data_IF_088350836086
#
_entry.id   IF_088350836086
#
_cell.length_a   1.000
_cell.length_b   1.000
_cell.length_c   1.000
_cell.angle_alpha   90.00
_cell.angle_beta   90.00
_cell.angle_gamma   90.00
#
_symmetry.space_group_name_H-M   'P 1'
#
loop_
_entity.id
_entity.type
_entity.pdbx_description
1 polymer ?
#
# COMPACT_ATOMS: atom_id res chain seq x y z
N UNK A 1 52.84 10.57 8.57
CA UNK A 1 51.85 11.78 8.32
C UNK A 1 50.57 11.72 9.92
N UNK A 2 50.24 12.28 10.64
CA UNK A 2 49.09 11.63 11.62
C UNK A 2 47.74 11.53 10.65
N UNK A 3 46.80 10.91 10.81
CA UNK A 3 45.76 10.88 10.05
C UNK A 3 44.72 11.59 10.90
N UNK A 4 44.23 13.00 10.18
CA UNK A 4 43.47 13.44 10.95
C UNK A 4 41.93 12.78 10.49
N UNK A 5 41.18 12.27 11.44
CA UNK A 5 40.15 12.19 11.11
C UNK A 5 38.80 13.14 11.09
N UNK A 6 38.36 13.28 9.95
CA UNK A 6 37.41 14.39 9.56
C UNK A 6 36.81 14.49 10.18
N UNK A 7 36.48 15.79 10.22
CA UNK A 7 35.33 16.51 11.47
C UNK A 7 33.94 16.21 11.14
N UNK A 8 33.30 15.33 11.31
CA UNK A 8 31.72 15.13 10.83
C UNK A 8 30.60 15.75 12.70
N UNK A 9 29.46 16.30 11.96
CA UNK A 9 28.60 16.58 12.56
C UNK A 9 26.61 16.27 11.79
N UNK A 10 25.77 15.79 13.19
CA UNK A 10 24.91 15.98 12.33
C UNK A 10 23.80 16.91 11.66
N UNK A 11 22.72 16.33 10.54
CA UNK A 11 22.37 17.37 10.28
C UNK A 11 21.13 18.59 10.93
N UNK A 12 21.21 18.04 12.00
CA UNK A 12 19.96 19.09 12.73
C UNK A 12 21.21 20.23 14.19
N UNK A 13 22.36 19.88 13.90
CA UNK A 13 23.19 21.08 14.49
C UNK A 13 23.42 22.06 13.62
N UNK A 14 23.16 23.08 14.75
CA UNK A 14 23.19 24.80 13.75
C UNK A 14 24.91 25.27 13.64
N UNK A 15 24.68 25.70 12.37
CA UNK A 15 25.90 26.56 11.93
C UNK A 15 26.78 26.63 12.74
N UNK A 16 26.51 28.07 13.38
CA UNK A 16 26.76 29.03 14.29
C UNK A 16 27.29 27.82 15.60
N UNK A 17 26.94 27.04 15.86
CA UNK A 17 27.27 26.32 17.46
C UNK A 17 28.82 25.22 16.28
N UNK A 18 28.51 24.97 15.75
CA UNK A 18 29.48 23.78 15.05
C UNK A 18 30.47 25.14 14.33
N UNK A 19 30.45 26.51 13.91
CA UNK A 19 32.07 26.87 13.78
C UNK A 19 32.30 27.26 14.90
N UNK A 20 31.71 27.38 16.11
CA UNK A 20 32.89 27.86 17.59
C UNK A 20 33.28 26.23 17.77
N UNK A 21 33.19 25.52 17.41
CA UNK A 21 33.73 24.30 18.15
C UNK A 21 34.56 23.83 16.92
N UNK A 22 34.82 24.72 15.65
CA UNK A 22 36.23 24.52 14.74
C UNK A 22 37.02 24.63 14.88
N UNK A 23 38.49 23.97 14.97
CA UNK A 23 39.70 24.23 15.06
C UNK A 23 40.00 24.84 14.23
N UNK A 24 41.28 25.64 13.98
CA UNK A 24 41.92 26.52 13.15
C UNK A 24 42.02 26.08 12.12
N UNK A 25 42.22 24.15 11.98
CA UNK A 25 42.56 23.43 10.52
C UNK A 25 41.62 22.90 9.65
N UNK A 26 40.38 23.17 10.05
CA UNK A 26 39.23 22.22 9.53
C UNK A 26 38.75 23.01 7.85
N UNK A 27 39.03 22.32 6.68
CA UNK A 27 38.36 23.29 5.30
C UNK A 27 37.07 22.33 5.13
N UNK A 28 36.84 21.52 5.64
CA UNK A 28 35.47 20.96 5.69
C UNK A 28 34.87 20.57 6.69
N UNK A 29 33.35 20.65 6.84
CA UNK A 29 32.69 19.74 7.58
C UNK A 29 31.94 18.82 6.86
N UNK A 30 31.87 17.47 7.74
CA UNK A 30 31.01 16.54 6.59
C UNK A 30 29.75 16.04 7.67
N UNK A 31 28.38 16.30 6.77
CA UNK A 31 27.46 16.47 7.62
C UNK A 31 26.81 14.92 7.41
N UNK A 32 26.78 14.06 8.49
CA UNK A 32 26.26 12.64 8.88
C UNK A 32 24.51 12.18 9.19
N UNK A 33 24.25 11.75 9.07
CA UNK A 33 22.72 10.81 9.33
C UNK A 33 23.00 9.37 9.43
N UNK A 34 22.53 8.83 10.74
CA UNK A 34 22.26 7.60 11.34
C UNK A 34 24.22 7.20 10.22
N UNK A 35 25.17 7.89 10.63
CA UNK A 35 26.59 7.39 10.48
C UNK A 35 26.85 7.42 8.44
N UNK A 36 25.56 7.77 7.99
CA UNK A 36 25.60 7.66 6.55
C UNK A 36 26.33 9.39 6.11
N UNK A 37 27.28 9.94 5.57
CA UNK A 37 27.77 10.86 4.97
C UNK A 37 26.78 11.35 3.96
N UNK A 38 25.92 12.97 4.05
CA UNK A 38 24.53 13.22 3.55
C UNK A 38 24.33 14.59 2.81
N UNK A 39 25.96 15.10 2.84
CA UNK A 39 26.28 16.38 2.78
C UNK A 39 27.75 16.68 3.19
N UNK A 40 28.30 18.11 2.21
CA UNK A 40 29.48 18.35 2.99
C UNK A 40 29.25 20.05 3.26
N UNK A 41 29.87 20.73 3.97
CA UNK A 41 30.32 22.25 3.81
C UNK A 41 31.72 22.46 3.92
N UNK A 42 31.95 23.02 2.93
CA UNK A 42 33.33 23.64 2.94
C UNK A 42 33.68 25.20 3.46
N UNK A 43 34.99 25.48 3.51
CA UNK A 43 35.02 26.75 3.97
C UNK A 43 34.81 27.76 3.03
N UNK A 44 34.81 27.47 1.78
CA UNK A 44 34.21 28.69 0.49
C UNK A 44 32.55 28.42 0.57
N UNK A 45 32.02 27.46 1.34
CA UNK A 45 30.50 27.63 1.00
C UNK A 45 30.03 28.25 2.51
N UNK A 46 31.40 28.63 3.70
CA UNK A 46 31.09 29.21 4.74
C UNK A 46 31.30 30.66 4.37
N UNK A 47 32.09 31.15 3.49
CA UNK A 47 32.88 32.29 3.13
C UNK A 47 31.33 32.97 2.20
N UNK A 48 30.73 32.08 1.13
CA UNK A 48 29.84 32.73 0.78
C UNK A 48 28.62 33.29 1.63
N UNK A 49 28.25 32.27 2.55
CA UNK A 49 27.33 32.58 3.89
C UNK A 49 27.37 33.60 4.08
N UNK A 50 28.85 34.03 4.84
CA UNK A 50 28.92 35.15 5.42
C UNK A 50 28.58 36.74 4.49
N UNK A 51 29.12 36.48 2.94
CA UNK A 51 28.94 37.36 2.15
C UNK A 51 27.72 37.63 1.58
N UNK A 52 26.95 36.80 1.75
CA UNK A 52 25.62 37.20 1.43
C UNK A 52 25.09 37.59 2.36
N UNK A 53 25.44 37.37 3.79
CA UNK A 53 24.27 38.17 4.99
C UNK A 53 23.17 37.69 5.25
N UNK A 54 23.96 36.07 4.85
CA UNK A 54 22.89 34.65 5.50
C UNK A 54 22.84 34.69 7.14
N UNK A 55 21.67 34.36 7.68
CA UNK A 55 21.60 33.88 8.94
C UNK A 55 22.47 32.59 8.77
N UNK A 56 22.96 32.32 10.28
CA UNK A 56 24.02 31.21 10.64
C UNK A 56 23.39 30.34 11.64
N UNK A 57 21.90 30.57 12.01
CA UNK A 57 21.16 30.23 12.90
C UNK A 57 20.30 28.92 12.66
N UNK A 58 20.67 28.57 11.20
CA UNK A 58 19.54 27.13 10.72
C UNK A 58 20.78 26.03 10.67
N UNK A 59 19.75 24.88 10.75
CA UNK A 59 20.34 23.40 11.24
C UNK A 59 21.30 23.51 9.65
N UNK A 60 22.23 22.38 9.62
CA UNK A 60 23.46 22.12 8.88
C UNK A 60 22.64 21.65 7.75
N UNK A 61 21.53 21.19 7.64
CA UNK A 61 20.87 20.44 6.40
C UNK A 61 20.42 21.41 5.31
N UNK A 62 20.16 22.64 5.46
CA UNK A 62 20.04 23.90 5.33
C UNK A 62 21.19 24.77 4.23
N UNK A 63 22.58 24.26 4.99
CA UNK A 63 23.69 24.77 4.30
C UNK A 63 24.29 23.74 3.53
N UNK A 64 24.22 22.49 3.58
CA UNK A 64 25.18 21.18 2.77
C UNK A 64 24.97 21.79 1.42
N UNK A 65 25.95 21.21 0.50
CA UNK A 65 26.02 20.73 -0.62
C UNK A 65 25.69 19.17 -0.67
N UNK A 66 24.76 18.82 -0.90
CA UNK A 66 23.68 17.47 -1.21
C UNK A 66 23.82 17.19 -2.24
N UNK A 67 23.77 15.75 -2.65
CA UNK A 67 24.33 15.00 -2.15
C UNK A 67 25.81 15.17 -2.14
N UNK A 68 26.12 14.68 -1.08
CA UNK A 68 28.07 14.37 -0.52
C UNK A 68 28.69 13.62 -2.34
N UNK A 69 29.42 13.92 -2.49
CA UNK A 69 30.14 13.04 -3.56
C UNK A 69 31.00 12.21 -3.01
N UNK A 70 30.81 10.64 -3.27
CA UNK A 70 31.56 9.74 -2.60
C UNK A 70 32.34 8.68 -3.79
N UNK A 71 33.33 8.34 -3.32
CA UNK A 71 34.28 7.18 -4.25
C UNK A 71 34.16 5.93 -3.04
N UNK A 72 34.24 4.96 -3.64
CA UNK A 72 34.46 3.64 -3.07
C UNK A 72 35.47 3.24 -2.55
N UNK A 73 35.70 2.67 -0.91
CA UNK A 73 37.13 2.20 0.09
C UNK A 73 37.94 2.10 -1.31
N UNK A 74 37.43 0.90 -2.17
CA UNK A 74 37.91 -0.10 -3.10
C UNK A 74 38.35 0.80 -4.29
N UNK A 75 38.14 1.94 -4.72
CA UNK A 75 38.69 2.47 -5.98
C UNK A 75 40.24 2.63 -5.69
N UNK A 76 41.10 3.17 -6.92
CA UNK A 76 42.28 3.64 -6.87
C UNK A 76 42.37 4.78 -6.69
N UNK A 77 43.42 5.40 -6.52
CA UNK A 77 43.52 7.08 -6.33
C UNK A 77 43.58 7.40 -7.86
N UNK A 78 43.59 7.40 -8.83
CA UNK A 78 43.03 7.48 -9.99
C UNK A 78 42.15 7.70 -10.48
N UNK A 79 41.22 6.81 -10.35
CA UNK A 79 39.68 6.74 -10.14
C UNK A 79 39.01 8.10 -9.36
N UNK A 80 39.62 7.87 -7.94
CA UNK A 80 38.94 9.10 -7.09
C UNK A 80 39.76 10.49 -7.54
N UNK A 81 40.36 11.06 -8.46
CA UNK A 81 41.23 11.74 -8.63
C UNK A 81 40.78 12.21 -10.30
N UNK A 82 40.13 11.27 -11.51
CA UNK A 82 38.89 11.46 -12.08
C UNK A 82 37.69 12.22 -11.84
N UNK A 83 37.60 11.47 -10.78
CA UNK A 83 36.16 11.43 -10.67
C UNK A 83 35.93 13.04 -9.88
N UNK A 84 37.29 13.99 -8.84
CA UNK A 84 37.39 14.85 -8.43
C UNK A 84 37.28 16.16 -9.83
N UNK A 85 38.02 15.91 -10.87
CA UNK A 85 38.24 16.64 -12.01
C UNK A 85 36.31 16.94 -12.67
N UNK A 86 35.86 15.45 -13.01
CA UNK A 86 34.93 14.94 -13.39
C UNK A 86 33.81 15.82 -13.37
N UNK A 87 33.61 15.99 -11.89
CA UNK A 87 32.64 16.62 -10.57
C UNK A 87 33.30 18.11 -10.63
N UNK A 88 34.75 18.47 -10.47
CA UNK A 88 34.80 19.76 -10.41
C UNK A 88 35.05 20.16 -8.69
N UNK A 89 35.30 19.11 -8.13
CA UNK A 89 35.11 19.11 -6.53
C UNK A 89 36.41 19.03 -6.38
N UNK A 90 36.70 19.70 -5.08
CA UNK A 90 38.30 19.60 -4.60
C UNK A 90 38.10 18.24 -3.32
N UNK A 91 37.11 17.55 -3.11
CA UNK A 91 36.75 16.81 -1.55
C UNK A 91 35.83 15.60 -2.23
N UNK A 92 35.84 14.29 -2.45
CA UNK A 92 35.29 13.49 -2.40
C UNK A 92 35.37 12.42 -1.09
N UNK A 93 34.03 11.77 -0.67
CA UNK A 93 34.48 10.95 0.46
C UNK A 93 34.44 9.57 0.24
N UNK A 94 35.48 9.02 0.96
CA UNK A 94 35.94 7.51 1.13
C UNK A 94 34.65 6.99 1.88
N UNK A 95 33.03 6.34 1.29
CA UNK A 95 32.39 5.55 1.83
C UNK A 95 32.17 4.30 1.29
N UNK A 96 31.50 3.41 2.22
CA UNK A 96 30.96 1.99 1.37
C UNK A 96 29.49 1.48 2.40
N UNK A 97 29.59 3.05 3.45
CA UNK A 97 27.96 2.66 4.06
C UNK A 97 26.67 3.02 3.28
N UNK A 98 27.30 3.99 2.99
CA UNK A 98 26.27 4.85 1.94
C UNK A 98 25.53 4.07 0.92
N UNK A 99 26.25 3.54 -0.21
CA UNK A 99 25.55 2.45 -0.82
C UNK A 99 24.60 1.40 -0.29
N UNK A 100 25.46 1.27 0.99
CA UNK A 100 24.37 -0.54 1.85
C UNK A 100 23.21 0.27 2.27
N UNK A 101 23.28 1.25 2.61
CA UNK A 101 21.81 2.21 3.36
C UNK A 101 21.28 2.50 2.18
N UNK A 102 21.77 2.85 1.28
CA UNK A 102 20.74 3.18 -0.38
C UNK A 102 19.87 2.08 -0.55
N UNK A 103 20.60 0.80 -0.54
CA UNK A 103 20.23 -0.40 -0.97
C UNK A 103 19.53 -0.89 -0.21
N UNK A 104 19.41 -0.75 1.13
CA UNK A 104 18.34 -1.16 2.30
C UNK A 104 17.15 -0.21 2.49
N UNK A 105 17.52 0.85 2.16
CA UNK A 105 16.25 1.41 1.84
C UNK A 105 15.62 1.16 0.82
N UNK A 106 15.53 1.18 -0.70
CA UNK A 106 15.41 0.42 -1.38
C UNK A 106 14.80 -0.69 -1.14
N UNK A 107 14.95 -1.49 -0.95
CA UNK A 107 14.61 -2.71 -0.18
C UNK A 107 13.26 -2.62 0.82
N UNK A 108 13.50 -1.34 1.48
CA UNK A 108 12.29 -1.34 2.93
C UNK A 108 11.09 -0.45 1.75
N UNK A 109 11.34 0.31 0.90
CA UNK A 109 10.04 0.65 0.09
C UNK A 109 9.41 -0.37 -0.52
N UNK A 110 10.58 -1.31 -1.15
CA UNK A 110 9.69 -2.30 -2.23
C UNK A 110 9.02 -3.34 -1.26
N UNK A 111 9.39 -3.51 -0.14
CA UNK A 111 8.63 -4.17 1.03
C UNK A 111 7.85 -3.99 1.57
N UNK A 112 7.51 -2.74 1.55
CA UNK A 112 6.17 -1.66 1.73
C UNK A 112 4.80 -1.81 1.01
N UNK A 113 5.61 -1.29 -0.24
CA UNK A 113 4.77 -1.87 -1.14
C UNK A 113 4.30 -2.78 -2.19
N UNK A 114 4.81 -4.08 -1.02
CA UNK A 114 4.80 -5.33 -1.35
C UNK A 114 3.60 -5.66 -0.53
N UNK A 115 3.95 -5.11 1.07
CA UNK A 115 2.80 -5.58 1.93
C UNK A 115 1.61 -4.43 1.48
N UNK A 116 1.49 -3.45 1.23
CA UNK A 116 0.42 -2.64 0.72
C UNK A 116 -0.94 -3.41 -0.44
N UNK A 117 -0.11 -4.16 -1.61
CA UNK A 117 -0.29 -5.08 -2.17
C UNK A 117 -1.27 -6.28 -2.17
N UNK A 118 -0.72 -6.84 -0.95
CA UNK A 118 -0.81 -7.61 -0.12
C UNK A 118 -2.33 -7.69 0.97
N UNK A 119 -2.09 -6.52 1.29
CA UNK A 119 -3.18 -5.94 1.80
C UNK A 119 -4.22 -5.69 1.91
N UNK A 120 -4.06 -5.05 -0.10
CA UNK A 120 -5.58 -4.82 -0.94
C UNK A 120 -5.89 -6.06 -1.55
N UNK A 121 -5.14 -7.03 -1.65
CA UNK A 121 -5.44 -8.59 -2.90
C UNK A 121 -6.51 -9.10 -1.05
N UNK A 122 -5.93 -9.30 0.17
CA UNK A 122 -6.83 -9.39 1.31
C UNK A 122 -8.66 -9.40 1.43
N UNK A 123 -7.76 -7.70 0.82
CA UNK A 123 -9.50 -6.77 1.37
C UNK A 123 -10.64 -7.09 0.13
N UNK A 124 -9.92 -7.44 -1.22
CA UNK A 124 -10.77 -8.06 -2.26
C UNK A 124 -10.87 -9.76 -1.70
N UNK A 125 -10.31 -10.53 -1.53
CA UNK A 125 -11.00 -11.39 -1.09
C UNK A 125 -12.34 -11.31 0.18
N UNK A 126 -11.93 -10.73 1.51
CA UNK A 126 -13.03 -10.33 1.99
C UNK A 126 -14.11 -9.89 1.58
N UNK A 127 -14.08 -9.24 0.62
CA UNK A 127 -15.33 -8.81 -0.50
C UNK A 127 -15.96 -10.04 -1.20
N UNK A 128 -15.19 -10.46 -1.76
CA UNK A 128 -15.38 -11.01 -2.61
C UNK A 128 -16.97 -12.61 -1.50
N UNK A 129 -16.03 -12.64 -0.64
CA UNK A 129 -16.22 -13.71 0.79
C UNK A 129 -17.78 -13.22 1.49
N UNK A 130 -17.86 -11.94 1.40
CA UNK A 130 -19.17 -11.42 2.02
C UNK A 130 -19.96 -11.26 1.22
N UNK A 131 -19.83 -11.34 0.08
CA UNK A 131 -20.86 -11.28 -1.22
C UNK A 131 -21.59 -12.82 -1.79
N UNK A 132 -20.58 -13.56 -1.59
CA UNK A 132 -20.97 -14.89 -1.92
C UNK A 132 -21.80 -15.51 -0.86
N UNK A 133 -21.53 -15.19 0.71
CA UNK A 133 -22.18 -15.57 1.86
C UNK A 133 -24.20 -14.81 1.75
N UNK A 134 -23.86 -13.95 1.40
CA UNK A 134 -25.44 -12.37 0.69
C UNK A 134 -26.00 -13.57 -0.27
N UNK A 135 -25.38 -14.17 -0.81
CA UNK A 135 -25.80 -14.64 -2.25
C UNK A 135 -26.59 -15.90 -1.36
N UNK A 136 -25.93 -16.80 -0.82
CA UNK A 136 -26.43 -17.98 -0.70
C UNK A 136 -27.59 -17.45 0.46
N UNK A 137 -27.70 -16.93 1.34
CA UNK A 137 -28.95 -16.18 2.14
C UNK A 137 -30.50 -15.96 1.43
N UNK A 138 -29.68 -15.06 0.34
CA UNK A 138 -31.03 -15.05 -0.68
C UNK A 138 -31.66 -15.99 -1.61
N UNK A 139 -30.35 -17.18 -2.09
CA UNK A 139 -31.33 -18.34 -2.38
C UNK A 139 -32.24 -19.30 -1.78
N UNK A 140 -31.50 -19.33 -0.43
CA UNK A 140 -32.27 -20.07 0.66
C UNK A 140 -33.89 -19.35 0.67
N UNK A 141 -33.58 -18.13 0.95
CA UNK A 141 -34.86 -17.47 1.57
C UNK A 141 -35.94 -17.75 0.06
N UNK A 142 -35.37 -17.01 -1.16
CA UNK A 142 -36.43 -17.31 -2.63
C UNK A 142 -36.53 -18.78 -2.71
N UNK A 143 -35.45 -19.65 -2.51
CA UNK A 143 -35.67 -21.23 -2.36
C UNK A 143 -37.08 -21.67 -1.72
N UNK A 144 -37.26 -20.75 0.14
CA UNK A 144 -38.71 -20.78 0.58
C UNK A 144 -40.03 -20.13 -0.14
N UNK A 145 -39.71 -19.23 -0.05
CA UNK A 145 -40.71 -18.83 -0.66
C UNK A 145 -41.50 -18.87 -2.07
N UNK A 146 -40.46 -19.32 -3.05
CA UNK A 146 -41.06 -20.39 -4.10
C UNK A 146 -41.88 -21.34 -3.86
N UNK A 147 -41.33 -22.30 -3.12
CA UNK A 147 -41.69 -23.69 -2.58
C UNK A 147 -43.03 -23.40 -1.57
N UNK A 148 -43.15 -22.41 -0.87
CA UNK A 148 -44.03 -21.75 -0.16
C UNK A 148 -45.47 -21.32 -0.97
N UNK A 149 -45.40 -20.71 -2.41
CA UNK A 149 -45.80 -20.22 -3.19
C UNK A 149 -46.90 -21.36 -4.19
N UNK A 150 -45.73 -22.53 -4.04
CA UNK A 150 -45.62 -23.67 -5.21
C UNK A 150 -46.78 -24.90 -4.31
N UNK A 151 -46.69 -24.81 -3.02
CA UNK A 151 -47.26 -25.50 -1.96
C UNK A 151 -48.88 -25.01 -1.81
N UNK A 152 -49.03 -23.73 -2.04
CA UNK A 152 -50.31 -22.81 -1.55
C UNK A 152 -50.98 -23.10 -3.02
N UNK A 153 -50.36 -23.46 -4.27
CA UNK A 153 -50.92 -23.85 -5.37
C UNK A 153 -51.91 -25.07 -5.91
N UNK A 154 -50.55 -26.13 -5.33
CA UNK A 154 -51.04 -27.41 -5.22
C UNK A 154 -52.68 -27.44 -4.31
N UNK A 155 -52.30 -27.06 -3.03
CA UNK A 155 -53.51 -26.84 -2.50
C UNK A 155 -54.52 -26.33 -2.74
N UNK A 156 -55.13 -24.84 -3.89
CA UNK A 156 -55.43 -24.32 -4.29
C UNK A 156 -56.48 -26.11 -5.64
N UNK A 157 -55.48 -26.41 -6.00
CA UNK A 157 -55.55 -27.10 -7.18
C UNK A 157 -56.02 -28.27 -6.70
N UNK A 158 -55.46 -28.80 -5.93
CA UNK A 158 -56.19 -30.04 -4.77
C UNK A 158 -57.87 -29.68 -4.41
N UNK A 159 -57.99 -28.68 -4.26
CA UNK A 159 -59.43 -28.28 -3.92
C UNK A 159 -60.20 -27.97 -4.95
N UNK A 160 -59.66 -27.65 -6.10
CA UNK A 160 -60.60 -27.88 -7.08
C UNK A 160 -60.86 -29.15 -7.26
N UNK A 161 -60.17 -29.66 -7.91
CA UNK A 161 -60.23 -31.21 -8.23
C UNK A 161 -61.15 -32.07 -7.56
N UNK A 162 -60.94 -32.09 -6.07
CA UNK A 162 -62.15 -32.20 -5.09
C UNK A 162 -63.46 -32.05 -5.65
N UNK A 163 -63.40 -30.93 -5.40
CA UNK A 163 -64.99 -29.97 -5.82
C UNK A 163 -65.24 -30.40 -7.38
N UNK A 164 -64.62 -30.72 -8.32
CA UNK A 164 -65.02 -31.34 -9.21
C UNK A 164 -65.34 -32.88 -9.18
N UNK A 165 -64.65 -33.64 -8.62
CA UNK A 165 -65.22 -34.76 -8.59
C UNK A 165 -66.29 -35.15 -7.58
N UNK A 166 -66.59 -34.51 -6.82
CA UNK A 166 -68.20 -34.13 -6.28
C UNK A 166 -69.40 -33.93 -7.14
N UNK A 167 -69.38 -32.63 -8.17
CA UNK A 167 -69.83 -32.18 -9.17
C UNK A 167 -70.18 -33.21 -10.35
N UNK A 168 -69.17 -34.41 -10.83
CA UNK A 168 -68.90 -35.54 -11.51
C UNK A 168 -70.03 -36.44 -10.96
N UNK A 169 -69.70 -37.04 -9.83
CA UNK A 169 -70.14 -37.79 -8.81
C UNK A 169 -72.01 -37.68 -9.01
N UNK A 170 -72.16 -35.99 -8.36
CA UNK A 170 -73.76 -35.91 -8.36
C UNK A 170 -74.64 -35.94 -10.13
N UNK A 171 -73.52 -35.65 -11.35
CA UNK A 171 -74.31 -35.15 -12.45
C UNK A 171 -74.40 -36.93 -12.93
N UNK A 172 -73.22 -38.17 -12.70
CA UNK A 172 -73.32 -39.09 -13.02
C UNK A 172 -74.53 -39.93 -12.11
N UNK A 173 -74.40 -39.96 -11.16
CA UNK A 173 -76.12 -40.40 -10.30
C UNK A 173 -77.29 -39.55 -10.63
N UNK A 174 -77.36 -38.34 -11.59
CA UNK A 174 -78.51 -37.80 -12.05
C UNK A 174 -78.83 -38.54 -13.41
N UNK A 175 -77.82 -38.96 -14.19
CA UNK A 175 -77.73 -39.40 -15.07
C UNK A 175 -78.15 -40.82 -14.87
N UNK A 176 -77.95 -41.42 -13.50
CA UNK A 176 -77.99 -42.76 -13.55
C UNK A 176 -79.79 -42.97 -13.54
N UNK A 177 -80.45 -42.01 -13.05
CA UNK A 177 -81.55 -42.07 -12.27
C UNK A 177 -82.41 -41.32 -13.44
N UNK A 178 -81.78 -40.81 -14.42
CA UNK A 178 -83.06 -40.37 -16.02
C UNK A 178 -82.70 -41.64 -16.41
N UNK A 179 -81.86 -42.56 -16.65
CA UNK A 179 -81.63 -43.54 -17.59
C UNK A 179 -82.30 -44.73 -17.17
N UNK A 180 -83.13 -44.74 -15.68
CA UNK A 180 -83.51 -45.76 -14.93
C UNK A 180 -85.23 -45.47 -15.05
N UNK A 181 -85.41 -43.93 -14.94
CA UNK A 181 -86.97 -43.51 -15.36
C UNK A 181 -87.14 -43.73 -16.72
N UNK A 182 -85.62 -43.23 -17.91
CA UNK A 182 -86.60 -43.58 -19.14
C UNK A 182 -86.80 -45.18 -19.62
N UNK A 183 -86.02 -45.81 -18.94
CA UNK A 183 -86.02 -47.44 -18.95
C UNK A 183 -87.64 -47.98 -17.98
N UNK A 184 -88.22 -47.23 -17.00
CA UNK A 184 -89.29 -47.68 -16.52
C UNK A 184 -90.78 -47.29 -17.36
N UNK A 185 -90.50 -46.39 -18.17
CA UNK A 185 -91.19 -45.94 -19.08
C UNK A 185 -91.45 -46.15 -20.30
N UNK A 186 -90.94 -47.17 -20.65
CA UNK A 186 -91.13 -48.08 -22.21
C UNK A 186 -92.03 -49.55 -21.41
#
# INVERSE_FOLDING_TARGET
>A
MTRVEPVTFTADWILEDVLNHLQKMEDSIIVVESKIPIGIITTKDIFKLISSADTTDRPLREYMNSPVITTKVSSTIQDALAQLKTFHIKRSIADEVRKLAAQTRQFSDEIRATLDDIIQSLQEVDQQVSQAAQTDLSLEERSRENLGSLGQELIQMTSKANGHSSSITLATDEIQRLAQEGVMAM
#
